data_IF_111438761936
#
_entry.id   IF_111438761936
#
_cell.length_a   1.000
_cell.length_b   1.000
_cell.length_c   1.000
_cell.angle_alpha   90.00
_cell.angle_beta   90.00
_cell.angle_gamma   90.00
#
_symmetry.space_group_name_H-M   'P 1'
#
loop_
_entity.id
_entity.type
_entity.pdbx_description
1 polymer ?
#
# COMPACT_ATOMS: atom_id res chain seq x y z
N UNK A 1 -14.41 -22.11 4.31
CA UNK A 1 -13.47 -21.33 4.21
C UNK A 1 -13.52 -20.23 5.62
N UNK A 2 -12.78 -20.08 6.10
CA UNK A 2 -12.57 -18.40 7.31
C UNK A 2 -13.23 -17.31 6.70
N UNK A 3 -14.34 -16.94 6.70
CA UNK A 3 -14.82 -15.34 6.21
C UNK A 3 -13.72 -14.64 6.88
N UNK A 4 -13.25 -13.90 5.73
CA UNK A 4 -12.02 -12.53 6.36
C UNK A 4 -13.40 -11.35 6.37
N UNK A 5 -12.97 -10.04 7.47
CA UNK A 5 -13.27 -9.31 8.09
C UNK A 5 -13.47 -8.22 6.83
N UNK A 6 -13.82 -7.05 6.29
CA UNK A 6 -13.84 -5.97 5.49
C UNK A 6 -12.92 -5.46 6.27
N UNK A 7 -12.53 -5.04 7.69
CA UNK A 7 -11.65 -4.44 8.30
C UNK A 7 -10.40 -5.33 7.85
N UNK A 8 -10.01 -6.12 7.84
CA UNK A 8 -9.14 -7.14 7.82
C UNK A 8 -8.47 -6.92 6.66
N UNK A 9 -9.18 -7.43 5.05
CA UNK A 9 -8.77 -7.36 3.60
C UNK A 9 -8.21 -5.50 3.45
N UNK A 10 -8.71 -4.61 4.26
CA UNK A 10 -8.65 -3.42 3.75
C UNK A 10 -7.43 -2.94 4.60
N UNK A 11 -7.28 -3.25 5.75
CA UNK A 11 -5.78 -3.34 6.19
C UNK A 11 -4.50 -3.87 5.91
N UNK A 12 -5.02 -5.22 5.50
CA UNK A 12 -3.61 -6.00 4.41
C UNK A 12 -3.48 -5.48 3.24
N UNK A 13 -4.60 -5.00 2.63
CA UNK A 13 -4.15 -4.58 1.00
C UNK A 13 -3.63 -3.02 1.40
N UNK A 14 -3.88 -2.06 2.44
CA UNK A 14 -3.15 -0.91 2.93
C UNK A 14 -2.21 -0.98 3.13
N UNK A 15 -1.93 -1.97 4.14
CA UNK A 15 0.08 -2.44 4.36
C UNK A 15 0.58 -2.64 3.45
N UNK A 16 -0.15 -3.67 2.75
CA UNK A 16 1.00 -4.08 1.41
C UNK A 16 1.12 -2.91 0.55
N UNK A 17 0.31 -2.01 0.16
CA UNK A 17 0.36 -0.86 -0.39
C UNK A 17 1.53 -0.01 0.13
N UNK A 18 1.42 0.51 1.40
CA UNK A 18 2.17 1.33 2.32
C UNK A 18 4.08 0.70 2.37
N UNK A 19 3.72 -0.60 2.25
CA UNK A 19 4.91 -0.94 2.46
C UNK A 19 5.99 -1.10 1.21
N UNK A 20 5.45 -1.53 -0.14
CA UNK A 20 5.53 -1.35 -1.12
C UNK A 20 6.09 -0.47 -1.63
N UNK A 21 5.44 0.83 -1.91
CA UNK A 21 5.49 1.97 -1.52
C UNK A 21 7.15 2.63 -0.62
N UNK A 22 6.67 2.30 0.56
CA UNK A 22 8.24 2.90 1.53
C UNK A 22 9.52 2.03 0.79
N UNK A 23 9.35 1.03 0.26
CA UNK A 23 10.39 0.15 -0.46
C UNK A 23 11.21 0.49 -1.70
N UNK A 24 10.37 1.12 -2.45
CA UNK A 24 10.47 1.64 -3.81
C UNK A 24 10.90 2.87 -3.34
N UNK A 25 10.73 3.59 -2.50
CA UNK A 25 11.33 5.18 -1.97
C UNK A 25 13.03 5.16 -1.39
N UNK A 26 12.72 3.82 -0.25
CA UNK A 26 14.02 3.61 0.36
C UNK A 26 14.92 3.44 -0.59
N UNK A 27 15.03 2.14 -1.39
CA UNK A 27 15.54 1.60 -2.42
C UNK A 27 15.87 2.86 -3.80
N UNK A 28 15.21 3.35 -4.11
CA UNK A 28 15.42 4.66 -4.93
C UNK A 28 16.47 5.49 -4.67
N UNK A 29 16.13 6.19 -3.17
CA UNK A 29 17.23 7.24 -2.36
C UNK A 29 18.33 6.53 -1.93
N UNK A 30 18.53 5.19 -1.82
CA UNK A 30 20.18 3.92 -1.76
C UNK A 30 20.55 4.21 -2.93
N UNK A 31 19.83 4.36 -4.12
CA UNK A 31 20.22 4.21 -5.10
C UNK A 31 21.03 5.39 -6.37
N UNK A 32 20.03 6.42 -5.76
CA UNK A 32 20.33 7.80 -5.55
C UNK A 32 21.50 8.50 -5.88
N UNK A 33 21.89 7.90 -3.91
CA UNK A 33 23.14 8.63 -3.62
C UNK A 33 24.67 7.54 -3.92
N UNK A 34 24.06 6.30 -4.67
CA UNK A 34 25.06 5.73 -5.17
C UNK A 34 25.62 6.79 -6.53
N UNK A 35 24.60 6.88 -7.27
CA UNK A 35 25.02 7.70 -8.24
C UNK A 35 25.54 8.95 -8.59
N UNK A 36 25.60 9.82 -7.33
CA UNK A 36 26.21 10.67 -6.91
C UNK A 36 27.47 10.55 -6.61
N UNK A 37 27.98 9.61 -6.34
CA UNK A 37 29.82 9.27 -6.32
C UNK A 37 29.91 8.68 -7.44
N UNK A 38 29.39 7.55 -8.23
CA UNK A 38 29.55 7.52 -9.88
C UNK A 38 30.06 8.86 -10.90
N UNK A 39 29.18 9.77 -10.57
CA UNK A 39 29.46 10.96 -10.95
C UNK A 39 30.74 11.95 -10.82
N UNK A 40 31.04 12.03 -9.54
CA UNK A 40 32.40 12.20 -8.77
C UNK A 40 33.79 11.31 -9.57
N UNK A 41 33.34 10.34 -9.82
CA UNK A 41 34.29 9.18 -9.95
C UNK A 41 34.78 9.71 -11.58
N UNK A 42 33.44 9.46 -12.23
CA UNK A 42 33.64 10.30 -13.97
C UNK A 42 34.20 11.15 -14.16
N UNK A 43 34.19 12.15 -13.04
CA UNK A 43 34.84 13.98 -12.88
C UNK A 43 36.44 13.45 -12.73
N UNK A 44 36.56 13.03 -11.90
CA UNK A 44 38.05 12.59 -11.41
C UNK A 44 38.80 11.88 -12.88
N UNK A 45 38.20 11.10 -13.71
CA UNK A 45 39.00 10.26 -14.15
C UNK A 45 38.96 11.21 -15.52
N UNK A 46 37.75 12.18 -15.73
CA UNK A 46 37.84 13.14 -16.58
C UNK A 46 38.76 14.22 -16.51
N UNK A 47 39.32 15.01 -15.43
CA UNK A 47 40.17 15.41 -15.04
C UNK A 47 41.44 14.87 -15.10
N UNK A 48 41.93 14.08 -15.04
CA UNK A 48 43.14 13.22 -15.92
C UNK A 48 43.52 13.63 -17.10
N UNK A 49 42.53 13.40 -18.01
CA UNK A 49 42.65 13.61 -19.69
C UNK A 49 43.51 15.01 -19.66
N UNK A 50 42.47 16.01 -18.85
CA UNK A 50 42.78 17.37 -19.08
C UNK A 50 44.30 17.72 -18.37
N UNK A 51 44.18 17.10 -17.14
CA UNK A 51 45.46 16.85 -16.58
C UNK A 51 47.17 16.87 -18.05
N UNK A 52 47.11 15.91 -18.05
CA UNK A 52 47.81 14.99 -19.17
C UNK A 52 48.32 16.26 -20.19
N UNK A 53 47.07 16.64 -20.91
CA UNK A 53 47.23 17.81 -21.72
C UNK A 53 47.87 19.72 -21.05
N UNK A 54 47.32 19.67 -20.00
CA UNK A 54 48.01 20.79 -18.89
C UNK A 54 49.42 20.79 -19.26
N UNK A 55 49.94 19.68 -17.90
CA UNK A 55 51.00 19.87 -18.20
C UNK A 55 52.11 19.48 -19.36
N UNK A 56 51.79 19.02 -20.73
CA UNK A 56 52.38 18.48 -21.69
C UNK A 56 52.49 20.34 -22.62
N UNK A 57 51.71 21.42 -22.46
CA UNK A 57 51.46 22.44 -22.70
C UNK A 57 52.00 23.25 -21.89
N UNK A 58 52.29 23.08 -20.83
CA UNK A 58 53.36 23.68 -20.07
C UNK A 58 54.65 23.51 -20.39
N UNK A 59 55.36 22.38 -20.38
CA UNK A 59 56.47 21.94 -20.64
C UNK A 59 56.99 22.32 -21.96
N UNK A 60 55.77 22.74 -23.01
CA UNK A 60 55.93 23.41 -24.31
C UNK A 60 56.06 24.82 -24.30
N UNK A 61 55.63 25.73 -23.09
CA UNK A 61 55.58 26.82 -23.45
C UNK A 61 56.82 27.59 -22.48
N UNK A 62 57.34 26.45 -21.78
CA UNK A 62 58.57 26.40 -20.93
C UNK A 62 59.74 26.43 -21.61
N UNK A 63 59.81 25.45 -22.41
CA UNK A 63 60.52 25.14 -23.62
C UNK A 63 60.76 26.55 -24.00
N UNK A 64 59.81 26.69 -25.06
CA UNK A 64 59.91 27.67 -25.74
C UNK A 64 60.08 29.22 -25.10
N UNK A 65 59.66 29.43 -24.07
CA UNK A 65 60.24 30.85 -23.36
C UNK A 65 61.36 30.72 -22.67
N UNK A 66 62.27 29.82 -22.50
CA UNK A 66 63.00 29.64 -21.95
C UNK A 66 62.80 29.90 -20.43
N UNK A 67 61.72 29.83 -19.73
CA UNK A 67 61.25 30.16 -18.25
C UNK A 67 61.43 28.93 -17.15
N UNK A 68 61.48 29.31 -15.97
CA UNK A 68 61.67 28.52 -15.56
C UNK A 68 60.78 28.62 -14.14
N UNK A 69 59.20 28.90 -14.49
CA UNK A 69 58.39 28.77 -13.60
C UNK A 69 57.94 27.11 -13.65
N UNK A 70 58.12 26.36 -12.61
CA UNK A 70 57.54 25.21 -12.72
C UNK A 70 55.91 25.40 -11.98
N UNK A 71 55.15 25.95 -11.37
CA UNK A 71 53.91 25.95 -10.04
C UNK A 71 52.95 25.07 -11.47
N UNK A 72 53.14 25.95 -12.06
CA UNK A 72 51.88 25.28 -13.04
C UNK A 72 51.55 23.51 -13.20
N UNK A 73 53.04 23.14 -13.76
CA UNK A 73 53.69 21.66 -13.76
C UNK A 73 53.29 20.93 -12.41
N UNK A 74 54.03 21.63 -11.49
CA UNK A 74 53.79 21.24 -10.09
C UNK A 74 52.52 20.31 -9.85
N UNK A 75 51.76 21.44 -9.94
CA UNK A 75 50.28 21.30 -9.22
C UNK A 75 49.51 20.93 -10.62
N UNK A 76 49.75 20.42 -11.62
CA UNK A 76 48.69 19.50 -12.41
C UNK A 76 49.57 18.05 -12.01
N UNK A 77 50.84 17.92 -11.89
CA UNK A 77 51.52 16.38 -11.27
C UNK A 77 50.79 15.68 -10.30
N UNK A 78 50.70 17.09 -8.87
CA UNK A 78 50.26 16.67 -7.77
C UNK A 78 48.27 16.35 -7.67
N UNK A 79 47.62 17.35 -8.62
CA UNK A 79 46.38 16.90 -9.20
C UNK A 79 46.15 15.30 -9.51
N UNK A 80 47.50 14.94 -10.71
CA UNK A 80 46.95 13.53 -11.09
C UNK A 80 47.35 12.68 -10.10
N UNK A 81 48.77 12.99 -9.70
CA UNK A 81 48.92 11.95 -8.54
C UNK A 81 47.59 11.78 -7.61
N UNK A 82 46.90 12.61 -6.80
CA UNK A 82 45.93 12.55 -6.22
C UNK A 82 44.78 12.23 -6.38
N UNK A 83 44.68 12.55 -8.04
CA UNK A 83 43.04 11.87 -8.71
C UNK A 83 43.35 10.34 -9.38
N UNK A 84 44.88 9.86 -9.70
CA UNK A 84 44.59 8.41 -9.83
C UNK A 84 44.89 7.69 -8.74
N UNK A 85 45.25 8.36 -7.90
CA UNK A 85 45.34 7.52 -6.29
C UNK A 85 43.79 7.05 -5.74
N UNK A 86 43.01 8.23 -6.00
CA UNK A 86 41.87 8.46 -5.30
C UNK A 86 41.01 7.02 -6.27
N UNK A 87 41.17 7.05 -7.29
CA UNK A 87 40.86 5.84 -8.58
C UNK A 87 41.35 4.42 -8.61
N UNK A 88 42.26 4.50 -8.05
CA UNK A 88 42.88 2.98 -7.85
C UNK A 88 42.68 2.51 -5.95
N UNK A 89 42.73 3.27 -4.90
CA UNK A 89 42.81 2.77 -4.11
C UNK A 89 41.14 3.70 -3.10
N UNK A 90 40.54 4.42 -3.90
CA UNK A 90 39.37 4.95 -3.32
C UNK A 90 39.58 6.41 -2.89
N UNK A 91 38.74 7.00 -1.97
CA UNK A 91 39.00 7.59 -1.02
C UNK A 91 37.47 8.18 -0.15
N UNK A 92 37.92 7.98 1.00
CA UNK A 92 37.17 7.33 2.03
C UNK A 92 36.40 8.99 2.28
N UNK A 93 36.76 9.83 2.30
CA UNK A 93 36.72 11.49 2.73
C UNK A 93 35.42 11.68 1.60
N UNK A 94 35.37 11.64 0.48
CA UNK A 94 34.71 11.80 -0.38
C UNK A 94 33.71 10.19 -1.10
N UNK A 95 33.53 9.52 -0.05
CA UNK A 95 33.02 8.61 0.08
C UNK A 95 32.99 7.69 -1.23
N UNK A 96 34.28 7.45 -1.95
CA UNK A 96 34.77 6.61 -3.43
C UNK A 96 35.15 5.75 -3.13
N UNK A 97 34.31 4.73 -3.58
CA UNK A 97 35.34 2.68 -3.71
C UNK A 97 36.12 3.07 -4.19
N UNK A 98 37.30 1.78 -3.78
CA UNK A 98 38.32 1.66 -5.07
C UNK A 98 37.98 0.69 -6.27
N UNK A 99 38.45 0.60 -7.29
CA UNK A 99 37.95 -0.20 -8.66
C UNK A 99 37.28 -0.63 -8.37
N UNK A 100 35.87 -0.89 -8.87
CA UNK A 100 34.84 -1.88 -8.66
C UNK A 100 35.28 -3.23 -9.87
N UNK A 101 36.06 -3.54 -10.47
CA UNK A 101 36.51 -4.58 -11.41
C UNK A 101 37.72 -5.05 -11.85
N UNK A 102 38.15 -6.01 -12.05
CA UNK A 102 39.46 -6.33 -12.38
C UNK A 102 39.85 -6.12 -13.75
N UNK A 103 38.75 -5.10 -14.71
CA UNK A 103 39.31 -4.74 -16.10
C UNK A 103 39.66 -3.15 -16.17
N UNK A 104 38.96 -2.53 -14.72
CA UNK A 104 39.65 -1.08 -14.45
C UNK A 104 40.81 -0.85 -13.75
N UNK A 105 40.90 -1.93 -12.80
CA UNK A 105 42.38 -2.08 -12.00
C UNK A 105 43.40 -2.49 -12.74
N UNK A 106 43.28 -3.29 -13.74
CA UNK A 106 44.40 -3.75 -15.17
C UNK A 106 44.59 -2.45 -15.72
N UNK A 107 43.51 -1.36 -15.96
CA UNK A 107 43.43 -0.61 -17.08
C UNK A 107 44.59 0.84 -16.02
N UNK A 108 44.26 1.15 -14.90
CA UNK A 108 44.96 2.01 -13.97
C UNK A 108 46.05 1.48 -13.57
N UNK A 109 46.49 0.17 -13.61
CA UNK A 109 47.92 -0.06 -13.26
C UNK A 109 48.63 -0.02 -14.44
N UNK A 110 48.05 -0.17 -15.96
CA UNK A 110 48.65 0.32 -17.34
C UNK A 110 48.88 1.76 -17.34
N UNK A 111 48.33 2.43 -16.72
CA UNK A 111 48.33 4.19 -16.11
C UNK A 111 49.23 4.97 -15.75
N UNK A 112 49.36 4.14 -14.33
CA UNK A 112 50.32 3.95 -13.60
C UNK A 112 51.81 3.86 -14.05
N UNK A 113 51.88 3.03 -15.01
CA UNK A 113 53.22 2.59 -15.48
C UNK A 113 53.97 3.66 -16.72
N UNK A 114 52.66 4.01 -17.33
CA UNK A 114 52.80 5.02 -18.42
C UNK A 114 53.53 6.17 -17.66
N UNK A 115 52.40 6.32 -16.31
CA UNK A 115 52.69 7.88 -15.74
C UNK A 115 53.83 8.10 -15.16
N UNK A 116 54.73 6.96 -14.75
CA UNK A 116 55.52 7.32 -13.81
C UNK A 116 56.72 7.73 -14.29
N UNK A 117 56.95 6.81 -15.84
CA UNK A 117 57.43 6.91 -16.73
C UNK A 117 57.96 8.58 -17.61
N UNK A 118 56.91 9.05 -17.53
CA UNK A 118 56.03 10.29 -18.14
C UNK A 118 56.67 11.76 -16.91
N UNK A 119 56.01 11.53 -15.94
CA UNK A 119 56.12 11.72 -14.37
C UNK A 119 58.15 12.28 -14.35
N UNK A 120 58.81 10.98 -14.53
CA UNK A 120 60.42 10.92 -14.40
C UNK A 120 60.98 12.00 -15.33
N UNK A 121 60.19 12.05 -16.74
CA UNK A 121 60.72 12.53 -17.60
C UNK A 121 60.65 14.49 -17.85
N UNK A 122 59.14 14.26 -16.94
CA UNK A 122 58.84 16.04 -16.85
C UNK A 122 59.94 16.25 -15.44
N UNK A 123 60.40 15.65 -15.01
CA UNK A 123 61.43 15.78 -13.58
C UNK A 123 62.76 16.53 -14.11
N UNK A 124 63.04 15.31 -15.20
CA UNK A 124 64.45 15.47 -16.17
C UNK A 124 64.81 16.27 -17.23
N UNK A 125 62.96 17.02 -17.61
CA UNK A 125 63.28 18.28 -17.98
C UNK A 125 62.97 19.29 -17.30
N UNK A 126 62.68 19.48 -16.37
CA UNK A 126 63.03 20.29 -15.48
C UNK A 126 64.09 21.23 -15.27
N UNK A 127 65.04 19.78 -14.47
CA UNK A 127 66.59 19.82 -14.03
C UNK A 127 67.04 20.09 -15.97
N UNK A 128 66.70 19.48 -16.66
CA UNK A 128 67.90 19.86 -18.07
C UNK A 128 67.43 21.54 -18.41
N UNK A 129 66.02 22.20 -17.84
CA UNK A 129 66.03 23.52 -18.46
C UNK A 129 66.80 24.53 -17.40
N UNK A 130 67.06 24.54 -16.26
CA UNK A 130 67.56 24.76 -14.91
C UNK A 130 68.92 24.39 -15.12
N UNK A 131 69.57 23.64 -15.86
CA UNK A 131 70.99 23.50 -16.17
C UNK A 131 71.74 23.88 -17.78
N UNK A 132 70.71 24.28 -18.70
CA UNK A 132 70.82 24.73 -19.91
C UNK A 132 71.11 23.67 -20.88
N UNK A 133 70.91 22.06 -20.25
CA UNK A 133 71.71 21.08 -21.29
C UNK A 133 70.81 21.13 -22.30
N UNK A 134 71.01 21.17 -23.25
CA UNK A 134 70.49 21.12 -24.38
C UNK A 134 70.28 19.91 -25.17
N UNK A 135 70.66 18.68 -24.85
CA UNK A 135 71.42 17.62 -25.22
C UNK A 135 69.95 16.72 -24.71
N UNK A 136 70.29 16.82 -23.33
CA UNK A 136 68.94 16.33 -21.99
C UNK A 136 67.52 16.89 -22.34
N UNK A 137 67.64 18.35 -22.67
CA UNK A 137 66.62 18.54 -22.97
C UNK A 137 65.53 18.56 -23.59
N UNK A 138 66.34 18.37 -25.31
CA UNK A 138 65.51 17.78 -26.48
C UNK A 138 64.96 16.47 -26.16
N UNK A 139 65.99 15.55 -25.77
CA UNK A 139 65.86 13.90 -25.19
C UNK A 139 64.14 13.64 -24.31
N UNK A 140 63.98 14.44 -23.64
CA UNK A 140 62.87 14.73 -22.79
C UNK A 140 61.77 15.00 -23.65
N UNK A 141 61.78 16.20 -24.33
CA UNK A 141 60.97 16.94 -25.35
C UNK A 141 59.74 16.29 -26.14
N UNK A 142 61.05 15.19 -26.86
CA UNK A 142 61.16 14.38 -27.67
C UNK A 142 60.21 12.85 -26.86
N UNK A 143 60.93 12.49 -25.66
CA UNK A 143 59.98 11.46 -25.49
C UNK A 143 58.29 11.93 -24.88
N UNK A 144 58.39 13.12 -24.41
CA UNK A 144 56.85 14.15 -23.85
C UNK A 144 56.05 13.66 -25.42
N UNK A 145 56.69 14.22 -25.95
CA UNK A 145 55.79 14.24 -27.51
C UNK A 145 55.57 13.13 -28.41
N UNK A 146 56.60 12.30 -28.03
CA UNK A 146 55.95 10.75 -28.58
C UNK A 146 54.88 9.87 -27.42
N UNK A 147 54.75 10.13 -26.19
CA UNK A 147 54.09 9.34 -25.24
C UNK A 147 53.02 10.00 -24.87
N UNK A 148 52.84 11.20 -24.96
CA UNK A 148 51.40 11.93 -24.15
C UNK A 148 50.48 11.72 -25.05
N UNK A 149 50.54 11.47 -26.55
CA UNK A 149 49.25 10.34 -26.68
C UNK A 149 48.47 9.28 -26.84
N UNK A 150 49.84 8.61 -25.68
CA UNK A 150 49.73 7.07 -25.62
C UNK A 150 49.12 7.25 -24.37
N UNK A 151 49.50 8.13 -23.54
CA UNK A 151 48.76 8.42 -21.68
C UNK A 151 47.64 8.76 -22.04
N UNK A 152 47.30 10.10 -22.82
CA UNK A 152 46.11 11.01 -23.04
C UNK A 152 44.94 9.45 -23.23
N UNK A 153 45.55 8.51 -24.67
CA UNK A 153 44.40 7.37 -24.71
C UNK A 153 43.74 6.56 -23.61
N UNK A 154 45.10 6.15 -23.29
CA UNK A 154 44.82 5.30 -21.69
C UNK A 154 44.34 5.80 -20.82
N UNK A 155 44.70 6.88 -20.55
CA UNK A 155 43.53 7.88 -19.26
C UNK A 155 42.28 7.80 -20.02
N UNK A 156 41.89 8.00 -20.95
CA UNK A 156 40.67 8.40 -22.13
C UNK A 156 40.11 6.79 -21.81
N UNK A 157 40.47 5.59 -21.91
CA UNK A 157 40.11 4.22 -21.79
C UNK A 157 39.38 3.99 -20.52
N UNK A 158 40.25 4.64 -19.21
CA UNK A 158 39.67 4.74 -17.57
C UNK A 158 38.58 5.18 -17.78
N UNK A 159 38.08 6.14 -18.29
CA UNK A 159 37.01 7.20 -18.51
C UNK A 159 35.58 6.53 -19.37
N UNK A 160 36.24 5.82 -20.27
CA UNK A 160 34.67 5.05 -20.80
C UNK A 160 34.42 3.99 -20.02
N UNK A 161 35.45 3.16 -19.69
CA UNK A 161 35.52 1.91 -18.60
C UNK A 161 34.82 2.34 -17.49
N UNK A 162 34.39 3.35 -17.16
CA UNK A 162 33.75 4.00 -15.83
C UNK A 162 32.55 4.36 -16.04
N UNK A 163 32.54 4.91 -17.33
CA UNK A 163 31.19 5.86 -17.79
C UNK A 163 30.12 4.52 -18.65
N UNK A 164 30.70 2.84 -19.30
CA UNK A 164 30.20 2.10 -19.47
C UNK A 164 29.65 0.93 -17.88
N UNK A 165 31.14 1.32 -16.94
CA UNK A 165 30.36 0.81 -15.79
C UNK A 165 28.86 1.01 -15.18
N UNK A 166 28.84 2.44 -15.10
CA UNK A 166 27.75 3.24 -14.83
C UNK A 166 26.97 3.48 -15.28
N UNK A 167 26.62 3.12 -16.70
CA UNK A 167 25.84 3.18 -17.51
C UNK A 167 24.99 1.70 -17.27
N UNK A 168 26.11 0.38 -17.35
CA UNK A 168 25.18 -0.94 -17.07
C UNK A 168 24.66 -1.24 -15.53
N UNK A 169 25.05 -0.37 -14.42
CA UNK A 169 24.79 -0.33 -13.08
C UNK A 169 23.12 0.98 -13.32
N UNK A 170 22.98 1.90 -14.34
CA UNK A 170 21.85 2.85 -14.27
C UNK A 170 20.58 1.88 -15.48
N UNK A 171 21.25 0.99 -16.11
CA UNK A 171 20.05 0.29 -16.74
C UNK A 171 19.75 -0.84 -15.87
N UNK A 172 20.45 -1.44 -14.77
CA UNK A 172 19.81 -2.32 -14.47
C UNK A 172 18.82 -1.74 -12.94
N UNK A 173 19.20 -0.41 -12.77
CA UNK A 173 18.04 0.43 -12.01
C UNK A 173 17.00 0.77 -12.47
N UNK A 174 17.02 1.18 -13.92
CA UNK A 174 15.84 1.32 -14.40
C UNK A 174 14.71 0.59 -14.40
N UNK A 175 15.54 -0.80 -14.72
CA UNK A 175 14.98 -2.19 -15.24
C UNK A 175 14.17 -2.58 -13.88
N UNK A 176 14.76 -2.38 -12.44
CA UNK A 176 14.18 -2.66 -11.52
C UNK A 176 12.97 -1.81 -11.30
N UNK A 177 13.26 -0.60 -11.54
CA UNK A 177 12.27 0.85 -11.22
C UNK A 177 11.09 -0.32 -12.16
N UNK A 178 11.03 -0.16 -13.19
CA UNK A 178 10.18 -0.57 -14.53
C UNK A 178 9.03 -1.63 -13.54
N UNK A 179 10.00 -2.94 -12.82
CA UNK A 179 9.49 -3.93 -12.65
C UNK A 179 8.84 -4.13 -10.85
N UNK A 180 9.39 -2.92 -10.32
CA UNK A 180 8.77 -2.59 -9.41
C UNK A 180 7.33 -1.67 -9.47
N UNK A 181 7.32 -0.66 -10.32
CA UNK A 181 5.85 0.19 -11.03
C UNK A 181 5.20 -0.49 -11.64
N UNK A 182 5.24 -2.01 -12.22
CA UNK A 182 4.53 -2.63 -12.78
C UNK A 182 3.74 -3.82 -11.63
N UNK A 183 4.48 -4.47 -10.52
CA UNK A 183 3.98 -4.84 -9.51
C UNK A 183 2.97 -3.89 -8.93
N UNK A 184 3.94 -2.91 -8.50
CA UNK A 184 2.74 -2.15 -7.82
C UNK A 184 1.16 -1.21 -8.54
N UNK A 185 1.01 -1.25 -9.64
CA UNK A 185 0.34 -1.53 -10.34
C UNK A 185 -0.50 -2.80 -10.69
N UNK A 186 0.17 -3.57 -10.53
CA UNK A 186 -1.14 -4.84 -10.57
C UNK A 186 -1.97 -4.80 -9.31
N UNK A 187 -0.97 -4.49 -8.02
CA UNK A 187 -1.39 -4.27 -6.54
C UNK A 187 -2.94 -3.56 -6.35
N UNK A 188 -2.68 -2.56 -6.93
CA UNK A 188 -3.45 -1.30 -7.29
C UNK A 188 -4.74 -1.96 -7.74
N UNK A 189 -4.62 -2.42 -9.30
CA UNK A 189 -5.43 -2.83 -9.88
C UNK A 189 -6.31 -4.43 -8.86
N UNK A 190 -5.62 -4.91 -8.40
CA UNK A 190 -6.14 -5.85 -7.15
C UNK A 190 -6.93 -5.14 -6.22
N UNK A 191 -6.06 -4.18 -5.83
CA UNK A 191 -6.88 -3.21 -4.43
C UNK A 191 -8.34 -2.65 -5.07
N UNK A 192 -8.28 -2.09 -6.27
CA UNK A 192 -9.76 -1.43 -7.24
C UNK A 192 -10.90 -2.85 -7.24
N UNK A 193 -10.87 -3.92 -7.79
CA UNK A 193 -11.53 -5.18 -7.59
C UNK A 193 -12.08 -5.57 -6.24
N UNK A 194 -10.95 -6.11 -5.10
CA UNK A 194 -11.28 -5.79 -3.62
C UNK A 194 -12.61 -4.38 -3.66
N UNK A 195 -11.93 -3.68 -3.84
CA UNK A 195 -12.88 -2.27 -3.10
C UNK A 195 -14.66 -2.90 -3.72
N UNK A 196 -14.26 -2.88 -4.63
CA UNK A 196 -15.74 -2.92 -5.88
C UNK A 196 -16.27 -3.94 -5.09
N UNK A 197 -16.22 -5.30 -5.13
CA UNK A 197 -16.89 -6.72 -4.47
C UNK A 197 -17.07 -6.02 -3.06
N UNK A 198 -16.74 -5.34 -1.99
CA UNK A 198 -17.26 -4.80 -1.01
C UNK A 198 -18.28 -4.24 -1.12
N UNK A 199 -18.32 -2.91 -2.31
CA UNK A 199 -18.98 -2.32 -2.17
C UNK A 199 -20.71 -2.92 -3.04
N UNK A 200 -19.90 -4.16 -4.07
CA UNK A 200 -21.34 -4.91 -4.64
C UNK A 200 -22.03 -5.38 -3.15
N UNK A 201 -21.20 -6.26 -2.72
CA UNK A 201 -22.12 -7.05 -1.03
C UNK A 201 -22.67 -6.16 -0.25
N UNK A 202 -22.34 -4.92 -0.48
CA UNK A 202 -22.80 -3.87 0.74
C UNK A 202 -24.01 -3.14 0.05
N UNK A 203 -24.28 -3.24 -1.38
CA UNK A 203 -25.18 -2.81 -2.00
C UNK A 203 -25.90 -3.80 -1.91
N UNK A 204 -25.88 -5.02 -2.33
CA UNK A 204 -27.00 -6.22 -2.09
C UNK A 204 -27.48 -6.34 -0.73
N UNK A 205 -26.74 -6.39 0.06
CA UNK A 205 -26.93 -6.23 1.53
C UNK A 205 -28.03 -5.48 1.97
N UNK A 206 -27.47 -4.34 1.36
CA UNK A 206 -28.73 -2.91 1.49
C UNK A 206 -29.98 -2.83 1.12
N UNK A 207 -30.21 -3.80 -0.38
CA UNK A 207 -30.95 -4.05 -1.47
C UNK A 207 -31.98 -5.48 -0.68
N UNK A 208 -31.46 -6.49 -0.15
CA UNK A 208 -32.21 -7.21 0.72
C UNK A 208 -33.06 -6.74 2.19
N UNK A 209 -32.14 -6.17 2.76
CA UNK A 209 -32.86 -5.46 4.00
C UNK A 209 -33.81 -4.69 3.52
N UNK A 210 -33.54 -3.66 2.85
CA UNK A 210 -34.77 -2.21 1.90
C UNK A 210 -35.92 -3.59 1.45
N UNK A 211 -35.92 -4.50 1.16
CA UNK A 211 -36.74 -5.33 1.05
C UNK A 211 -37.64 -6.09 2.06
N UNK A 212 -36.91 -6.04 3.07
CA UNK A 212 -37.94 -6.51 4.21
C UNK A 212 -38.32 -5.30 5.07
N UNK A 213 -38.35 -4.46 5.06
CA UNK A 213 -38.48 -2.94 5.58
C UNK A 213 -39.85 -2.45 5.25
N UNK A 214 -39.89 -2.42 3.59
CA UNK A 214 -41.12 -2.23 2.60
C UNK A 214 -42.02 -3.10 2.07
N UNK A 215 -41.44 -4.97 2.50
CA UNK A 215 -42.76 -5.71 1.90
C UNK A 215 -43.46 -5.90 2.97
N UNK A 216 -44.24 -6.54 3.13
CA UNK A 216 -45.70 -7.00 4.05
C UNK A 216 -45.10 -8.00 5.14
N UNK A 217 -45.72 -7.41 6.38
CA UNK A 217 -44.74 -8.44 7.28
C UNK A 217 -44.68 -9.97 7.39
N UNK A 218 -45.84 -10.50 6.69
CA UNK A 218 -46.12 -11.86 6.36
C UNK A 218 -45.74 -12.71 5.71
N UNK A 219 -44.79 -12.12 4.70
CA UNK A 219 -43.64 -12.65 3.87
C UNK A 219 -42.28 -12.38 3.90
N UNK A 220 -41.53 -12.43 5.06
CA UNK A 220 -40.07 -11.68 5.71
C UNK A 220 -39.29 -12.92 5.08
N UNK A 221 -38.63 -12.78 4.22
CA UNK A 221 -37.38 -14.10 3.62
C UNK A 221 -36.28 -13.63 4.63
N UNK A 222 -35.48 -14.56 5.34
CA UNK A 222 -34.26 -14.67 5.74
C UNK A 222 -33.62 -14.11 4.86
N UNK A 223 -32.56 -12.74 4.99
CA UNK A 223 -31.33 -12.84 4.53
C UNK A 223 -30.07 -14.11 4.13
N UNK A 224 -29.96 -14.65 3.00
CA UNK A 224 -29.07 -15.49 2.74
C UNK A 224 -27.52 -14.88 2.21
N UNK A 225 -26.45 -14.39 2.91
CA UNK A 225 -25.32 -13.78 2.25
C UNK A 225 -23.99 -14.87 2.64
N UNK A 226 -23.43 -15.22 1.97
CA UNK A 226 -22.15 -15.52 2.20
C UNK A 226 -21.00 -15.28 1.79
N UNK A 227 -20.62 -13.85 2.32
CA UNK A 227 -19.48 -12.98 2.02
C UNK A 227 -18.79 -12.48 3.09
N UNK A 228 -18.42 -10.84 3.45
CA UNK A 228 -17.85 -10.96 4.50
C UNK A 228 -18.10 -11.01 5.36
N UNK A 229 -17.44 -11.37 6.96
CA UNK A 229 -18.10 -11.67 8.23
C UNK A 229 -19.09 -10.44 8.80
N UNK A 230 -18.74 -9.17 8.54
CA UNK A 230 -19.17 -8.51 8.77
C UNK A 230 -20.83 -8.22 8.90
N UNK A 231 -21.42 -8.60 7.10
CA UNK A 231 -22.40 -8.54 6.93
C UNK A 231 -22.97 -10.06 6.92
N UNK A 232 -22.47 -11.39 7.10
CA UNK A 232 -22.81 -12.33 7.62
C UNK A 232 -23.55 -12.09 9.30
N UNK A 233 -22.61 -11.26 9.86
CA UNK A 233 -22.91 -11.24 11.35
C UNK A 233 -24.49 -10.30 11.13
N UNK A 234 -24.63 -9.30 10.65
CA UNK A 234 -25.47 -8.20 10.42
C UNK A 234 -26.90 -9.17 10.12
N UNK A 235 -26.44 -10.23 9.06
CA UNK A 235 -27.73 -10.52 8.36
C UNK A 235 -28.29 -11.75 9.22
N UNK A 236 -27.47 -12.19 10.03
CA UNK A 236 -28.29 -13.62 11.11
C UNK A 236 -28.53 -12.32 12.41
N UNK A 237 -28.01 -11.41 13.06
CA UNK A 237 -29.12 -10.57 13.50
C UNK A 237 -30.31 -9.96 13.14
N UNK A 238 -30.26 -9.68 11.88
CA UNK A 238 -31.55 -8.89 11.08
C UNK A 238 -32.62 -10.77 11.09
N UNK A 239 -31.76 -11.68 10.19
CA UNK A 239 -32.74 -13.04 10.65
C UNK A 239 -33.48 -13.15 12.01
N UNK A 240 -32.71 -13.00 12.99
CA UNK A 240 -32.86 -13.18 14.25
C UNK A 240 -33.83 -12.29 14.94
N UNK A 241 -34.20 -11.22 14.33
CA UNK A 241 -35.26 -9.76 14.35
C UNK A 241 -36.35 -10.80 13.26
N UNK A 242 -36.18 -11.58 12.14
CA UNK A 242 -37.60 -11.95 11.24
C UNK A 242 -38.23 -12.45 12.09
N UNK A 243 -37.46 -13.62 13.03
CA UNK A 243 -38.10 -15.01 13.63
C UNK A 243 -38.56 -14.46 14.81
N UNK A 244 -38.05 -12.90 15.39
CA UNK A 244 -39.57 -12.43 16.72
C UNK A 244 -40.32 -12.03 16.68
N UNK A 245 -40.21 -11.75 15.07
CA UNK A 245 -41.18 -10.58 14.65
C UNK A 245 -42.33 -11.70 13.92
N UNK A 246 -42.28 -12.65 13.12
CA UNK A 246 -42.73 -13.82 12.71
C UNK A 246 -43.48 -14.38 14.08
N UNK A 247 -42.75 -15.01 15.08
CA UNK A 247 -43.32 -15.43 16.52
C UNK A 247 -44.41 -14.34 17.20
N UNK A 248 -43.97 -13.08 17.02
CA UNK A 248 -45.17 -12.21 17.53
C UNK A 248 -46.25 -11.72 16.64
N UNK A 249 -45.87 -11.97 15.27
CA UNK A 249 -47.58 -12.36 15.04
C UNK A 249 -48.41 -13.03 14.70
N UNK A 250 -47.54 -14.53 14.79
CA UNK A 250 -48.42 -15.87 14.70
C UNK A 250 -49.20 -15.64 16.45
N UNK A 251 -48.27 -15.36 17.17
CA UNK A 251 -49.08 -14.89 18.89
C UNK A 251 -50.30 -13.44 18.80
N UNK A 252 -50.23 -13.18 18.49
CA UNK A 252 -51.15 -11.97 17.53
C UNK A 252 -52.32 -12.50 16.79
N UNK A 253 -51.88 -13.08 15.82
CA UNK A 253 -53.32 -14.15 15.19
C UNK A 253 -54.12 -14.69 15.85
N UNK A 254 -53.41 -15.69 16.61
CA UNK A 254 -53.89 -16.54 17.65
C UNK A 254 -54.78 -16.18 19.19
N UNK A 255 -53.92 -14.52 19.45
CA UNK A 255 -54.61 -14.11 20.09
C UNK A 255 -56.36 -13.32 19.33
N UNK A 256 -56.07 -12.86 18.59
CA UNK A 256 -57.27 -12.45 17.96
C UNK A 256 -58.38 -13.63 17.24
N UNK A 257 -58.01 -14.67 17.09
CA UNK A 257 -58.88 -15.81 16.71
C UNK A 257 -59.55 -16.38 18.27
N UNK A 258 -58.62 -16.41 19.34
CA UNK A 258 -59.26 -16.30 20.42
C UNK A 258 -60.43 -15.30 21.14
N UNK A 259 -60.35 -14.23 20.74
CA UNK A 259 -60.75 -13.04 21.21
C UNK A 259 -62.10 -13.23 20.15
N UNK A 260 -61.94 -13.62 19.03
CA UNK A 260 -63.26 -13.68 17.95
C UNK A 260 -63.90 -14.86 18.94
N UNK A 261 -63.41 -15.62 19.18
CA UNK A 261 -63.96 -16.93 19.92
C UNK A 261 -65.19 -16.87 21.10
N UNK A 262 -64.43 -16.02 21.95
CA UNK A 262 -65.13 -15.32 23.00
C UNK A 262 -66.14 -14.23 22.62
N UNK A 263 -66.05 -13.35 21.69
CA UNK A 263 -66.92 -12.27 21.18
C UNK A 263 -67.86 -13.63 20.94
N UNK A 264 -67.96 -14.66 20.10
CA UNK A 264 -69.09 -15.24 19.55
C UNK A 264 -69.78 -16.09 20.63
N UNK A 265 -69.16 -16.28 21.79
CA UNK A 265 -69.62 -16.88 22.46
C UNK A 265 -70.77 -15.65 23.61
N UNK A 266 -69.92 -14.74 23.64
CA UNK A 266 -70.75 -13.77 24.50
C UNK A 266 -71.67 -13.32 23.40
N UNK A 267 -72.03 -13.05 22.49
CA UNK A 267 -72.98 -13.16 21.07
C UNK A 267 -74.27 -14.35 21.29
N UNK A 268 -73.82 -15.27 21.15
CA UNK A 268 -74.83 -16.78 21.99
C UNK A 268 -75.63 -16.31 23.17
N UNK A 269 -74.28 -16.25 24.13
CA UNK A 269 -75.12 -15.90 25.47
C UNK A 269 -76.14 -15.08 25.55
N UNK A 270 -75.62 -13.60 24.75
CA UNK A 270 -76.78 -12.45 24.95
C UNK A 270 -77.95 -12.88 24.39
N UNK A 271 -78.01 -14.01 22.88
CA UNK A 271 -79.59 -14.38 22.61
C UNK A 271 -79.92 -15.44 23.22
N UNK A 272 -79.27 -16.24 24.12
CA UNK A 272 -79.56 -17.13 25.37
C UNK A 272 -80.39 -16.69 26.31
N UNK A 273 -79.82 -15.05 26.62
CA UNK A 273 -80.46 -14.76 27.99
C UNK A 273 -81.65 -13.74 27.06
N UNK A 274 -81.31 -13.19 26.06
CA UNK A 274 -82.90 -12.72 25.33
C UNK A 274 -84.34 -13.55 25.17
N UNK A 275 -84.07 -14.99 25.21
CA UNK A 275 -84.88 -16.50 24.80
C UNK A 275 -85.47 -16.84 26.11
N UNK A 276 -84.46 -16.09 27.37
CA UNK A 276 -84.62 -16.85 29.07
C UNK A 276 -85.65 -15.92 28.98
N UNK A 277 -85.37 -14.15 29.28
CA UNK A 277 -86.57 -13.27 29.64
C UNK A 277 -88.05 -13.17 29.07
N UNK A 278 -87.48 -13.69 27.60
CA UNK A 278 -89.04 -13.90 26.82
C UNK A 278 -89.90 -15.60 27.26
N UNK A 279 -89.00 -16.27 27.69
CA UNK A 279 -90.21 -17.41 28.50
C UNK A 279 -90.25 -17.30 30.24
N UNK A 280 -90.26 -16.16 30.73
CA UNK A 280 -90.79 -15.91 31.83
C UNK A 280 -92.09 -16.39 32.69
N UNK A 281 -92.26 -17.84 32.62
CA UNK A 281 -94.11 -18.28 33.15
C UNK A 281 -92.96 -18.94 33.89
N UNK A 282 -92.23 -19.97 34.37
CA UNK A 282 -91.55 -20.82 35.61
C UNK A 282 -90.22 -20.21 36.19
N UNK A 283 -90.50 -20.05 37.28
CA UNK A 283 -89.61 -19.11 38.69
C UNK A 283 -88.47 -20.04 38.73
N UNK A 284 -88.72 -21.70 38.53
CA UNK A 284 -87.45 -22.52 38.78
C UNK A 284 -86.55 -22.98 37.93
N UNK A 285 -86.80 -22.72 36.47
CA UNK A 285 -85.87 -23.05 35.14
C UNK A 285 -85.44 -21.69 35.29
N UNK A 286 -85.69 -20.57 35.35
CA UNK A 286 -84.95 -19.71 35.28
C UNK A 286 -83.70 -19.45 35.78
N UNK A 287 -83.60 -19.90 36.83
CA UNK A 287 -82.46 -19.84 38.26
C UNK A 287 -81.63 -20.63 37.66
N UNK A 288 -81.76 -21.63 37.32
CA UNK A 288 -80.93 -22.86 36.89
C UNK A 288 -80.09 -21.99 35.40
N UNK A 289 -80.79 -21.87 34.51
CA UNK A 289 -80.27 -21.01 33.04
C UNK A 289 -79.76 -19.92 33.56
N UNK A 290 -80.24 -18.99 34.56
CA UNK A 290 -78.87 -18.05 34.62
C UNK A 290 -77.64 -18.41 35.75
N UNK A 291 -77.74 -19.36 36.36
CA UNK A 291 -76.36 -19.85 37.22
C UNK A 291 -75.62 -20.33 35.97
N UNK A 292 -76.32 -20.98 35.12
CA UNK A 292 -74.96 -21.41 33.67
C UNK A 292 -75.14 -20.65 32.68
N UNK A 293 -75.37 -19.28 32.75
CA UNK A 293 -74.93 -18.36 31.74
C UNK A 293 -74.08 -17.68 32.53
N UNK A 294 -74.35 -17.26 33.88
CA UNK A 294 -73.43 -16.57 34.52
C UNK A 294 -72.02 -16.86 34.72
N UNK A 295 -71.73 -18.87 34.69
CA UNK A 295 -70.80 -19.39 34.34
C UNK A 295 -69.84 -19.22 33.60
N UNK A 296 -70.96 -19.03 32.39
CA UNK A 296 -70.61 -18.99 31.00
C UNK A 296 -69.96 -17.59 30.55
N UNK A 297 -70.36 -17.06 31.09
CA UNK A 297 -69.96 -15.02 31.41
C UNK A 297 -68.54 -15.00 31.59
N UNK A 298 -68.34 -15.41 33.05
CA UNK A 298 -67.62 -15.49 33.67
C UNK A 298 -66.18 -16.00 33.33
N UNK A 299 -66.65 -17.35 32.46
CA UNK A 299 -65.30 -17.50 31.79
C UNK A 299 -65.16 -17.09 30.37
N UNK A 300 -65.90 -16.20 29.73
CA UNK A 300 -65.84 -15.83 28.67
C UNK A 300 -65.11 -14.23 28.81
N UNK A 301 -65.53 -13.73 30.21
CA UNK A 301 -65.19 -12.35 30.70
C UNK A 301 -63.29 -12.76 31.24
N UNK A 302 -63.09 -13.94 31.87
CA UNK A 302 -61.87 -14.40 32.22
C UNK A 302 -61.06 -15.01 30.89
N UNK A 303 -61.51 -15.10 29.78
CA UNK A 303 -60.75 -15.24 28.59
C UNK A 303 -60.63 -14.10 27.36
N UNK A 304 -61.55 -12.35 27.52
CA UNK A 304 -60.75 -11.54 27.40
C UNK A 304 -60.19 -11.21 27.90
N UNK A 305 -59.79 -10.99 29.55
CA UNK A 305 -59.17 -10.69 29.92
C UNK A 305 -57.66 -11.24 29.91
N UNK A 306 -57.61 -12.65 29.79
CA UNK A 306 -56.25 -13.20 29.28
C UNK A 306 -56.12 -12.71 27.55
N UNK A 307 -56.52 -12.41 26.88
CA UNK A 307 -56.27 -11.89 25.99
C UNK A 307 -56.02 -10.86 25.35
N UNK A 308 -56.40 -9.77 26.07
CA UNK A 308 -56.68 -8.50 26.29
C UNK A 308 -55.12 -8.44 27.14
N UNK A 309 -54.69 -9.09 28.18
CA UNK A 309 -53.32 -8.82 28.55
C UNK A 309 -52.02 -9.67 27.85
N UNK A 310 -52.54 -10.37 26.82
CA UNK A 310 -51.63 -11.22 26.14
C UNK A 310 -51.75 -10.09 24.75
N UNK A 311 -52.32 -9.35 24.13
CA UNK A 311 -51.99 -8.34 23.13
C UNK A 311 -51.42 -7.09 23.84
N UNK A 312 -51.62 -6.51 25.19
CA UNK A 312 -51.00 -5.71 25.83
C UNK A 312 -49.13 -6.09 26.19
N UNK A 313 -48.92 -7.69 26.54
CA UNK A 313 -47.43 -7.86 26.49
C UNK A 313 -46.98 -7.67 25.15
N UNK A 314 -47.67 -8.47 24.08
CA UNK A 314 -47.35 -8.13 22.79
C UNK A 314 -46.63 -7.10 22.07
N UNK A 315 -47.53 -5.98 22.53
CA UNK A 315 -47.55 -4.67 22.22
C UNK A 315 -46.52 -3.91 22.96
N UNK A 316 -46.31 -4.11 23.74
CA UNK A 316 -44.94 -3.66 24.88
C UNK A 316 -43.70 -4.13 24.43
N UNK A 317 -43.73 -5.66 24.28
CA UNK A 317 -42.48 -6.49 23.00
C UNK A 317 -42.26 -6.02 21.76
N UNK A 318 -43.21 -4.96 20.98
CA UNK A 318 -42.77 -4.70 19.65
C UNK A 318 -42.48 -3.61 20.20
N UNK A 319 -43.24 -2.58 21.01
CA UNK A 319 -42.40 -1.11 21.13
C UNK A 319 -41.45 -1.28 21.72
N UNK A 320 -40.70 -2.12 22.58
CA UNK A 320 -38.98 -2.41 23.10
C UNK A 320 -38.34 -2.75 21.95
N UNK A 321 -39.16 -3.82 21.30
CA UNK A 321 -38.28 -4.24 19.63
C UNK A 321 -37.95 -3.11 18.83
N UNK A 322 -38.63 -2.10 18.75
CA UNK A 322 -39.40 -0.40 18.09
C UNK A 322 -37.86 0.11 18.51
N UNK A 323 -37.75 0.26 20.10
CA UNK A 323 -37.35 1.53 20.52
C UNK A 323 -35.83 0.83 20.52
N UNK A 324 -35.29 -0.70 20.36
CA UNK A 324 -33.94 -0.73 20.15
C UNK A 324 -33.17 -0.95 19.17
N UNK A 325 -34.61 -0.42 18.21
CA UNK A 325 -33.84 -0.33 16.23
C UNK A 325 -33.73 1.15 15.53
N UNK A 326 -34.00 2.30 16.77
CA UNK A 326 -34.26 3.55 16.90
C UNK A 326 -32.72 4.71 17.26
N UNK A 327 -32.02 3.56 18.08
CA UNK A 327 -30.65 3.81 18.49
C UNK A 327 -29.64 3.30 17.51
#
# INVERSE_FOLDING_TARGET
>A
MKQVSVSQKIKIIGALLILSIFTVIVVTIFLNQKNVKDATIVNIAGKQRMLTQRITKNIYFLYQNKENNFTEIDNAIAEFNYGLTTLISGDSLLGIASAPNEELKAQMTKVTILWNSFEQNVKDFKEALLKNDNQKLNSTIKFINNNNNRLLEEVDKIVSLYTTHIEKKTDFIKKFQYLAFSLLFLLALYSIIQLRQIEQNAREFIEKSKKISSGDISDLTPIDINTEKEFVEVADNMNNFINKVSAAMNYSQTALEQSKKASQKLESLTEEFDELINEFENKSDVLKGLDRSEDIMIESTEDLIKTTKRLQSLKTQLDSLLKNFSK
#
